data_IF_886690210133
#
_entry.id   IF_886690210133
#
_cell.length_a   1.000
_cell.length_b   1.000
_cell.length_c   1.000
_cell.angle_alpha   90.00
_cell.angle_beta   90.00
_cell.angle_gamma   90.00
#
_symmetry.space_group_name_H-M   'P 1'
#
loop_
_entity.id
_entity.type
_entity.pdbx_description
1 polymer ?
#
# COMPACT_ATOMS: atom_id res chain seq x y z
N UNK A 1 -5.58 -0.96 -1.12
CA UNK A 1 -5.98 -0.93 0.45
C UNK A 1 -5.48 0.54 0.80
N UNK A 2 -4.81 1.34 1.08
CA UNK A 2 -4.24 2.41 1.66
C UNK A 2 -5.12 3.52 0.92
N UNK A 3 -5.56 3.75 -0.29
CA UNK A 3 -6.33 4.62 -0.77
C UNK A 3 -7.71 4.67 -0.04
N UNK A 4 -8.15 3.62 -0.16
CA UNK A 4 -9.47 3.16 0.27
C UNK A 4 -9.61 3.48 1.92
N UNK A 5 -9.15 2.58 2.69
CA UNK A 5 -9.40 2.56 4.23
C UNK A 5 -8.81 3.39 4.84
N UNK A 6 -7.44 4.09 4.47
CA UNK A 6 -6.57 4.95 5.24
C UNK A 6 -7.35 6.76 4.79
N UNK A 7 -7.27 6.43 3.55
CA UNK A 7 -7.21 7.87 3.03
C UNK A 7 -8.81 8.39 1.77
N UNK A 8 -9.75 6.71 2.27
CA UNK A 8 -10.94 7.33 2.16
C UNK A 8 -11.37 7.36 0.63
N UNK A 9 -10.69 7.29 -0.36
CA UNK A 9 -10.70 7.36 -1.95
C UNK A 9 -11.91 6.22 -2.11
N UNK A 10 -12.84 6.84 -2.48
CA UNK A 10 -13.93 5.45 -3.00
C UNK A 10 -13.33 4.67 -4.37
N UNK A 11 -13.65 3.58 -4.09
CA UNK A 11 -13.18 2.79 -5.03
C UNK A 11 -14.46 1.73 -5.38
N UNK A 12 -15.13 2.09 -6.58
CA UNK A 12 -16.66 1.76 -7.04
C UNK A 12 -16.45 0.45 -7.95
N UNK A 13 -14.40 0.01 -8.16
CA UNK A 13 -14.34 -1.30 -9.20
C UNK A 13 -13.22 -2.07 -8.55
N UNK A 14 -13.18 -2.94 -7.87
CA UNK A 14 -11.98 -3.80 -7.54
C UNK A 14 -11.43 -4.26 -8.10
N UNK A 15 -11.61 -5.04 -8.66
CA UNK A 15 -11.02 -6.04 -10.14
C UNK A 15 -10.20 -5.13 -11.12
N UNK A 16 -11.18 -3.64 -11.92
CA UNK A 16 -10.15 -2.87 -12.32
C UNK A 16 -8.65 -2.49 -11.59
N UNK A 17 -8.66 -2.22 -10.12
CA UNK A 17 -7.16 -1.94 -9.21
C UNK A 17 -6.42 -2.69 -10.08
N UNK A 18 -6.55 -4.10 -9.85
CA UNK A 18 -5.42 -5.24 -9.98
C UNK A 18 -5.08 -5.13 -11.73
N UNK A 19 -5.89 -4.36 -12.79
CA UNK A 19 -5.15 -4.22 -14.40
C UNK A 19 -5.06 -2.90 -14.07
N UNK A 20 -3.94 -2.49 -15.25
CA UNK A 20 -3.19 -1.31 -15.98
C UNK A 20 -4.17 -0.99 -16.62
N UNK A 21 -4.16 0.28 -17.30
CA UNK A 21 -4.32 0.65 -18.35
C UNK A 21 -3.88 1.10 -19.72
N UNK A 22 -4.27 0.78 -20.76
CA UNK A 22 -3.88 0.90 -21.59
C UNK A 22 -2.80 2.26 -21.69
N UNK A 23 -2.69 3.11 -21.18
CA UNK A 23 -2.17 4.62 -20.79
C UNK A 23 -0.97 4.66 -19.62
N UNK A 24 -1.60 3.52 -18.77
CA UNK A 24 -0.31 3.59 -17.60
C UNK A 24 1.04 2.94 -17.85
N UNK A 25 1.92 3.64 -17.40
CA UNK A 25 3.43 3.63 -17.69
C UNK A 25 3.97 2.94 -16.45
N UNK A 26 5.07 2.43 -16.19
CA UNK A 26 5.78 2.08 -14.72
C UNK A 26 6.09 3.16 -14.51
N UNK A 27 6.13 4.21 -14.80
CA UNK A 27 6.95 5.76 -14.24
C UNK A 27 5.75 6.31 -13.70
N UNK A 28 4.62 6.37 -14.51
CA UNK A 28 2.77 6.12 -13.80
C UNK A 28 2.44 5.90 -13.09
N UNK A 29 2.65 4.50 -12.42
CA UNK A 29 2.64 3.90 -11.65
C UNK A 29 3.33 4.06 -10.14
N UNK A 30 4.32 3.91 -10.57
CA UNK A 30 5.41 4.26 -9.33
C UNK A 30 5.56 5.58 -8.92
N UNK A 31 4.84 6.79 -9.57
CA UNK A 31 4.58 7.87 -9.15
C UNK A 31 3.49 7.88 -8.63
N UNK A 32 2.19 7.47 -8.50
CA UNK A 32 1.25 7.19 -8.06
C UNK A 32 1.36 6.13 -6.68
N UNK A 33 2.22 5.83 -6.42
CA UNK A 33 2.15 4.73 -5.54
C UNK A 33 3.49 5.27 -4.58
N UNK A 34 4.00 6.23 -5.27
CA UNK A 34 5.01 7.43 -3.92
C UNK A 34 4.06 8.27 -3.27
N UNK A 35 3.35 9.24 -4.43
CA UNK A 35 2.54 9.46 -3.50
C UNK A 35 1.07 9.03 -3.32
N UNK A 36 0.62 8.13 -3.43
CA UNK A 36 -0.28 7.61 -1.98
C UNK A 36 0.52 6.86 -0.90
N UNK A 37 1.94 7.12 -0.70
CA UNK A 37 2.99 6.50 0.33
C UNK A 37 3.16 7.64 1.12
N UNK A 38 3.28 9.17 0.87
CA UNK A 38 3.57 10.24 0.91
C UNK A 38 1.77 10.85 1.78
N UNK A 39 1.11 10.66 1.15
CA UNK A 39 -0.44 10.98 1.80
C UNK A 39 -0.92 9.88 2.97
N UNK A 40 -0.58 8.51 2.91
CA UNK A 40 -0.84 7.86 3.87
C UNK A 40 -0.14 8.07 4.89
N UNK A 41 1.63 8.18 4.72
CA UNK A 41 2.33 8.77 5.87
C UNK A 41 2.21 10.08 6.74
N UNK A 42 1.71 11.39 5.96
CA UNK A 42 1.44 12.66 6.65
C UNK A 42 0.01 11.91 7.19
N UNK A 43 -0.71 11.44 6.69
CA UNK A 43 -2.31 10.89 7.87
C UNK A 43 -1.51 10.14 8.91
N UNK A 44 -0.85 9.24 8.94
CA UNK A 44 -0.48 8.28 10.24
C UNK A 44 0.46 9.35 11.11
N UNK A 45 1.01 10.35 10.59
CA UNK A 45 2.17 11.04 11.55
C UNK A 45 1.21 11.91 12.47
N UNK A 46 -0.39 12.55 11.46
CA UNK A 46 -0.86 13.33 12.62
C UNK A 46 -2.18 12.40 13.92
N UNK A 47 -1.72 10.92 13.82
CA UNK A 47 -2.44 10.18 15.09
C UNK A 47 -1.42 10.65 16.67
N UNK A 48 -1.79 10.86 17.13
CA UNK A 48 -1.43 11.42 18.56
C UNK A 48 -1.90 10.70 19.44
N UNK A 49 -2.88 9.61 19.43
CA UNK A 49 -3.18 8.27 19.86
C UNK A 49 -2.98 6.85 18.98
N UNK A 50 -2.40 6.07 19.06
CA UNK A 50 -2.62 4.91 18.63
C UNK A 50 -3.46 3.51 19.20
N UNK A 51 -3.90 4.48 20.00
CA UNK A 51 -4.77 3.03 20.98
C UNK A 51 -6.27 3.35 19.96
N UNK A 52 -6.73 4.31 20.14
CA UNK A 52 -8.06 5.12 19.81
C UNK A 52 -8.13 4.05 18.30
N UNK A 53 -9.62 4.05 17.92
CA UNK A 53 -10.36 3.46 17.00
C UNK A 53 -9.62 4.02 15.28
N UNK A 54 -8.88 2.87 14.12
CA UNK A 54 -8.66 2.82 13.08
C UNK A 54 -9.77 3.29 11.77
N UNK A 55 -9.00 3.16 11.27
CA UNK A 55 -9.90 3.59 9.82
C UNK A 55 -11.11 2.41 9.43
N UNK A 56 -10.07 1.37 9.64
CA UNK A 56 -11.13 0.03 9.58
C UNK A 56 -12.01 -0.25 10.63
N UNK A 57 -12.98 -0.79 10.61
CA UNK A 57 -14.31 -0.96 11.71
C UNK A 57 -13.61 -1.98 12.43
N UNK A 58 -13.67 -1.68 13.49
CA UNK A 58 -13.17 -2.71 15.14
C UNK A 58 -11.49 -3.20 15.17
N UNK A 59 -10.86 -2.11 14.16
CA UNK A 59 -9.27 -1.87 14.32
C UNK A 59 -9.11 -0.99 14.71
N UNK A 60 -8.25 -1.11 16.10
CA UNK A 60 -7.12 0.61 16.22
C UNK A 60 -6.35 1.20 15.53
N UNK A 61 -5.84 2.18 15.37
CA UNK A 61 -4.61 2.70 14.79
C UNK A 61 -3.53 1.91 15.03
N UNK A 62 -3.05 1.31 16.17
CA UNK A 62 -1.81 0.45 16.38
C UNK A 62 -2.00 -0.71 15.12
N UNK A 63 -3.09 -1.60 15.04
CA UNK A 63 -3.62 -2.81 14.31
C UNK A 63 -3.44 -2.37 13.01
N UNK A 64 -4.00 -0.65 12.58
CA UNK A 64 -3.60 -0.07 11.34
C UNK A 64 -2.57 -0.18 10.63
N UNK A 65 -1.46 0.20 11.66
CA UNK A 65 -0.26 0.44 11.23
C UNK A 65 0.60 -1.10 10.96
N UNK A 66 0.33 -1.52 11.87
CA UNK A 66 0.97 -3.06 12.27
C UNK A 66 0.62 -4.12 10.88
N UNK A 67 -0.67 -4.05 10.49
CA UNK A 67 -1.06 -4.62 9.48
C UNK A 67 -0.66 -3.97 7.72
N UNK A 68 -0.35 -2.43 7.51
CA UNK A 68 -0.12 -1.54 6.32
C UNK A 68 1.57 -2.17 6.74
N UNK A 69 1.91 -2.33 7.47
CA UNK A 69 3.65 -2.77 7.70
C UNK A 69 3.95 -4.70 6.80
N UNK A 70 3.38 -5.00 7.53
CA UNK A 70 2.96 -6.62 7.09
C UNK A 70 2.85 -6.70 5.57
N UNK A 71 1.63 -6.39 5.30
CA UNK A 71 1.02 -6.12 3.63
C UNK A 71 2.46 -5.61 2.98
N UNK A 72 3.02 -4.74 3.22
CA UNK A 72 4.12 -3.39 2.37
C UNK A 72 5.56 -5.02 2.50
N UNK A 73 5.73 -5.99 3.59
CA UNK A 73 6.83 -6.58 3.66
C UNK A 73 6.20 -8.15 2.76
N UNK A 74 4.62 -8.52 2.74
CA UNK A 74 4.55 -9.32 2.25
C UNK A 74 4.96 -9.23 0.70
N UNK A 75 4.58 -7.80 0.74
CA UNK A 75 4.74 -7.75 -1.53
C UNK A 75 6.03 -7.23 -1.58
N UNK A 76 6.77 -7.02 -0.71
CA UNK A 76 8.05 -6.34 -1.27
C UNK A 76 8.99 -8.15 -1.42
N UNK A 77 8.45 -9.18 -0.74
CA UNK A 77 9.09 -10.29 -0.76
C UNK A 77 8.84 -10.91 -2.05
N UNK A 78 7.64 -10.85 -2.48
CA UNK A 78 6.60 -11.24 -3.88
C UNK A 78 7.91 -10.79 -5.01
N UNK A 79 7.89 -9.11 -4.89
CA UNK A 79 8.43 -8.53 -5.62
C UNK A 79 10.14 -8.60 -5.92
N UNK A 80 10.38 -9.58 -4.80
CA UNK A 80 11.88 -9.63 -4.57
C UNK A 80 12.18 -11.15 -5.63
N UNK A 81 10.99 -12.23 -4.94
CA UNK A 81 11.14 -13.25 -6.01
C UNK A 81 10.54 -13.22 -7.17
N UNK A 82 10.16 -12.42 -7.81
CA UNK A 82 9.70 -11.98 -9.11
C UNK A 82 11.29 -11.67 -9.71
N UNK A 83 11.87 -10.42 -9.30
CA UNK A 83 13.02 -9.77 -9.74
C UNK A 83 13.95 -11.17 -10.02
N UNK A 84 14.35 -12.11 -8.87
CA UNK A 84 15.16 -13.36 -8.53
C UNK A 84 14.65 -13.85 -9.92
N UNK A 85 13.59 -14.35 -10.73
CA UNK A 85 13.54 -14.81 -11.53
C UNK A 85 13.61 -14.49 -12.92
N UNK A 86 13.63 -12.99 -13.05
CA UNK A 86 13.91 -12.48 -13.96
C UNK A 86 15.44 -12.25 -14.23
N UNK A 87 15.95 -11.67 -13.31
CA UNK A 87 17.22 -11.31 -13.49
C UNK A 87 18.37 -12.86 -13.01
N UNK A 88 17.74 -13.93 -12.62
CA UNK A 88 19.17 -15.18 -12.18
C UNK A 88 19.52 -14.61 -10.58
N UNK A 89 19.74 -13.42 -10.11
CA UNK A 89 20.33 -13.62 -9.16
C UNK A 89 19.89 -13.43 -7.69
N UNK A 90 20.21 -13.75 -6.51
CA UNK A 90 19.67 -14.16 -4.96
C UNK A 90 19.96 -13.92 -4.44
N UNK A 91 18.99 -13.22 -2.97
CA UNK A 91 19.60 -12.76 -1.77
C UNK A 91 20.43 -11.67 -1.74
N UNK A 92 20.25 -10.15 -2.28
CA UNK A 92 20.72 -8.92 -1.83
C UNK A 92 20.13 -8.23 -0.37
#
# INVERSE_FOLDING_TARGET
>A
MERHWLLGHRVTDWQATFHPSADDTTGTILATYRKTVAEANAAIASWEDLTAPGPRRSASRRWTLTHLIEETARHAGHADILRELIDGGTGR
#
